data_IF_183658814019
#
_entry.id   IF_183658814019
#
_cell.length_a   1.000
_cell.length_b   1.000
_cell.length_c   1.000
_cell.angle_alpha   90.00
_cell.angle_beta   90.00
_cell.angle_gamma   90.00
#
_symmetry.space_group_name_H-M   'P 1'
#
loop_
_entity.id
_entity.type
_entity.pdbx_description
1 polymer ?
#
# COMPACT_ATOMS: atom_id res chain seq x y z
N UNK A 1 24.31 -9.46 0.72
CA UNK A 1 23.13 -8.74 0.69
C UNK A 1 22.10 -8.75 2.02
N UNK A 2 21.68 -7.90 2.14
CA UNK A 2 20.61 -8.45 3.94
C UNK A 2 19.16 -8.17 3.36
N UNK A 3 18.46 -9.55 4.33
CA UNK A 3 16.75 -8.76 3.40
C UNK A 3 16.36 -8.62 5.28
N UNK A 4 15.10 -7.58 4.99
CA UNK A 4 14.26 -8.23 6.37
C UNK A 4 13.36 -8.30 5.82
N UNK A 5 12.26 -8.88 6.90
CA UNK A 5 11.06 -8.73 6.24
C UNK A 5 10.10 -8.65 7.54
N UNK A 6 8.75 -7.94 7.89
CA UNK A 6 8.13 -7.14 8.59
C UNK A 6 6.28 -7.95 8.61
N UNK A 7 6.34 -8.64 9.43
CA UNK A 7 4.79 -9.52 9.14
C UNK A 7 3.99 -9.18 10.25
N UNK A 8 2.53 -9.04 10.10
CA UNK A 8 1.59 -9.05 11.18
C UNK A 8 1.55 -10.44 11.98
N UNK A 9 1.87 -10.74 13.25
CA UNK A 9 1.45 -11.88 14.01
C UNK A 9 0.22 -11.95 14.36
N UNK A 10 -0.93 -11.32 14.24
CA UNK A 10 -2.29 -11.08 14.56
C UNK A 10 -3.36 -10.97 13.07
N UNK A 11 -4.48 -10.30 13.69
CA UNK A 11 -5.23 -9.92 13.01
C UNK A 11 -5.55 -8.74 12.13
N UNK A 12 -4.16 -7.54 11.76
CA UNK A 12 -3.70 -6.81 11.42
C UNK A 12 -3.80 -5.74 12.66
N UNK A 13 -3.70 -4.43 11.92
CA UNK A 13 -3.46 -3.19 12.84
C UNK A 13 -2.30 -3.31 14.23
N UNK A 14 -1.29 -4.33 14.04
CA UNK A 14 -0.24 -4.80 14.58
C UNK A 14 0.77 -3.48 14.58
N UNK A 15 0.64 -2.01 14.27
CA UNK A 15 1.65 -0.86 14.28
C UNK A 15 2.63 -0.96 12.97
N UNK A 16 2.82 -2.13 12.34
CA UNK A 16 3.59 -2.59 11.10
C UNK A 16 4.30 -1.28 10.31
N UNK A 17 3.39 -0.19 10.12
CA UNK A 17 4.10 1.07 9.66
C UNK A 17 4.94 1.84 10.39
N UNK A 18 4.71 1.65 11.39
CA UNK A 18 6.21 2.48 12.38
C UNK A 18 7.35 1.48 11.93
N UNK A 19 7.30 0.42 12.56
CA UNK A 19 8.02 -0.65 12.20
C UNK A 19 9.08 -0.07 10.90
N UNK A 20 8.37 -0.35 9.75
CA UNK A 20 8.56 0.23 8.06
C UNK A 20 9.31 1.31 8.21
N UNK A 21 8.21 2.39 8.28
CA UNK A 21 9.07 3.92 8.46
C UNK A 21 10.08 3.70 9.31
N UNK A 22 11.07 3.09 10.71
CA UNK A 22 11.87 2.96 11.22
C UNK A 22 12.77 2.52 10.33
N UNK A 23 12.76 1.11 9.47
CA UNK A 23 13.72 0.61 9.46
C UNK A 23 14.18 0.93 7.90
N UNK A 24 12.99 1.36 6.58
CA UNK A 24 12.90 2.11 5.57
C UNK A 24 14.34 3.53 5.72
N UNK A 25 14.56 4.33 6.52
CA UNK A 25 15.84 5.31 7.26
C UNK A 25 17.07 4.37 6.76
N UNK A 26 17.53 3.74 6.13
CA UNK A 26 18.78 2.68 6.44
C UNK A 26 18.35 1.47 5.02
N UNK A 27 17.00 1.60 4.20
CA UNK A 27 17.10 0.34 3.37
C UNK A 27 17.12 1.16 2.18
N UNK A 28 17.99 0.43 1.16
CA UNK A 28 18.15 0.87 -0.56
C UNK A 28 16.65 0.39 -1.24
N UNK A 29 15.86 -0.44 -0.76
CA UNK A 29 14.71 -0.83 -0.92
C UNK A 29 13.76 -1.06 -0.40
N UNK A 30 12.31 -0.73 -0.28
CA UNK A 30 10.86 -0.82 0.17
C UNK A 30 9.86 -1.64 -0.96
N UNK A 31 9.91 -2.78 -0.78
CA UNK A 31 8.71 -3.64 -1.13
C UNK A 31 7.35 -3.92 -0.39
N UNK A 32 6.40 -4.10 -1.30
CA UNK A 32 5.25 -4.56 -0.81
C UNK A 32 5.29 -5.97 -1.93
N UNK A 33 4.73 -7.22 -0.79
CA UNK A 33 4.74 -7.88 -1.62
C UNK A 33 3.49 -8.88 -1.49
N UNK A 34 2.69 -8.49 -0.63
CA UNK A 34 0.97 -8.83 -1.17
C UNK A 34 0.17 -7.74 -0.97
N UNK A 35 -1.03 -8.78 -0.94
CA UNK A 35 -2.60 -7.10 -0.65
C UNK A 35 -2.64 -6.54 -1.05
N UNK A 36 -3.57 -5.15 -1.21
CA UNK A 36 -3.66 -4.43 -2.13
C UNK A 36 -4.16 -2.80 -1.03
N UNK A 37 -5.43 -2.27 -1.56
CA UNK A 37 -5.52 -0.75 -0.67
C UNK A 37 -6.29 -1.39 0.30
N UNK A 38 -6.31 -2.55 0.88
CA UNK A 38 -6.81 -3.00 1.90
C UNK A 38 -6.44 -2.56 3.16
N UNK A 39 -5.00 -2.43 3.05
CA UNK A 39 -4.05 -2.01 4.53
C UNK A 39 -3.94 -0.53 4.05
N UNK A 40 -3.79 0.17 5.53
CA UNK A 40 -3.58 1.36 5.09
C UNK A 40 -2.30 1.71 6.66
N UNK A 41 -1.42 2.72 6.49
CA UNK A 41 -0.48 3.19 7.27
C UNK A 41 -0.83 4.97 7.61
N UNK A 42 -0.72 5.45 8.56
CA UNK A 42 -0.35 6.88 8.41
C UNK A 42 1.08 7.30 8.71
N UNK A 43 1.54 8.06 7.94
CA UNK A 43 2.73 8.73 8.13
C UNK A 43 2.68 10.40 8.52
N UNK A 44 3.52 10.80 9.28
CA UNK A 44 3.76 12.14 9.55
C UNK A 44 5.27 12.48 8.66
N UNK A 45 4.89 13.51 8.27
CA UNK A 45 6.15 13.87 6.98
C UNK A 45 6.33 15.23 7.20
N UNK A 46 7.09 16.16 7.72
CA UNK A 46 7.44 17.45 7.29
C UNK A 46 5.92 17.95 8.38
N UNK A 47 5.53 18.13 9.50
CA UNK A 47 3.88 18.09 9.74
C UNK A 47 3.26 17.73 8.90
N UNK A 48 2.82 17.27 8.03
CA UNK A 48 1.66 16.56 6.90
C UNK A 48 1.80 15.36 7.06
N UNK A 49 0.17 14.89 7.35
CA UNK A 49 -0.17 13.52 7.52
C UNK A 49 -0.24 13.09 6.08
N UNK A 50 0.08 11.65 5.51
CA UNK A 50 -0.07 10.98 4.61
C UNK A 50 -0.44 10.24 4.85
N UNK A 51 -1.11 9.40 4.20
CA UNK A 51 -1.89 8.07 4.22
C UNK A 51 -1.47 7.04 3.06
N UNK A 52 -0.88 6.07 3.04
CA UNK A 52 -0.32 5.29 2.33
C UNK A 52 -0.84 3.79 2.32
N UNK A 53 -1.58 3.27 1.16
CA UNK A 53 -2.20 1.84 1.00
C UNK A 53 -1.68 1.28 0.19
N UNK A 54 -1.05 1.41 -0.75
CA UNK A 54 -0.86 0.98 -1.93
C UNK A 54 1.43 1.12 -1.91
N UNK A 55 0.93 2.44 -2.12
CA UNK A 55 2.79 2.98 -2.45
C UNK A 55 3.16 2.95 -0.77
N UNK A 56 5.05 2.06 -1.10
CA UNK A 56 5.39 2.00 0.26
C UNK A 56 6.24 2.49 0.58
N UNK A 57 6.19 2.74 2.12
CA UNK A 57 6.58 3.82 3.28
C UNK A 57 7.55 4.47 2.70
N UNK A 58 8.85 3.16 2.54
CA UNK A 58 10.01 4.13 1.79
C UNK A 58 9.80 4.99 0.61
N UNK A 59 9.24 5.58 0.38
CA UNK A 59 8.94 6.37 -0.95
C UNK A 59 9.41 7.94 -0.32
N UNK A 60 8.85 7.98 1.15
CA UNK A 60 9.47 9.09 1.80
C UNK A 60 11.18 9.37 2.37
N UNK A 61 11.39 8.29 2.03
CA UNK A 61 13.20 8.41 1.83
C UNK A 61 13.62 8.61 0.96
N UNK A 62 14.49 9.88 0.18
CA UNK A 62 15.42 10.15 -1.06
C UNK A 62 15.79 8.80 -1.50
N UNK A 63 16.71 8.16 -1.04
CA UNK A 63 17.70 7.44 -1.05
C UNK A 63 16.74 5.70 -1.39
N UNK A 64 15.61 5.64 -0.95
CA UNK A 64 14.60 4.27 -1.07
C UNK A 64 14.04 4.20 -2.24
N UNK A 65 14.19 2.77 -3.07
CA UNK A 65 13.36 2.61 -4.16
C UNK A 65 12.23 1.68 -3.69
N UNK A 66 11.38 2.25 -4.47
CA UNK A 66 10.25 1.17 -3.64
C UNK A 66 9.82 0.49 -5.41
N UNK A 67 9.40 -0.66 -4.86
CA UNK A 67 8.56 -1.97 -5.08
C UNK A 67 7.30 -2.14 -5.43
N UNK A 68 5.96 -1.98 -6.08
CA UNK A 68 4.95 -2.73 -5.86
C UNK A 68 5.18 -4.08 -6.61
N UNK A 69 4.86 -5.03 -6.01
CA UNK A 69 5.77 -6.68 -6.10
C UNK A 69 4.55 -7.45 -6.68
N UNK A 70 4.44 -8.33 -7.93
CA UNK A 70 3.61 -9.56 -8.36
C UNK A 70 2.41 -9.76 -7.28
N UNK A 71 2.60 -10.15 -6.06
CA UNK A 71 1.62 -10.21 -5.48
C UNK A 71 0.25 -9.35 -5.10
N UNK A 72 0.40 -8.30 -5.85
CA UNK A 72 -0.66 -6.98 -4.89
C UNK A 72 -1.36 -6.93 -6.21
N UNK A 73 -2.90 -6.69 -5.65
CA UNK A 73 -4.00 -6.10 -6.72
C UNK A 73 -3.87 -4.94 -6.28
N UNK A 74 -3.81 -4.10 -7.16
CA UNK A 74 -3.39 -2.36 -7.51
C UNK A 74 -4.70 -1.83 -8.42
N UNK A 75 -5.59 -1.25 -7.37
CA UNK A 75 -6.48 0.07 -8.01
C UNK A 75 -5.79 1.10 -8.56
N UNK A 76 -5.58 1.38 -9.77
CA UNK A 76 -5.19 2.36 -10.76
C UNK A 76 -5.76 3.51 -9.78
N UNK A 77 -6.76 4.43 -9.47
CA UNK A 77 -7.58 5.26 -8.85
C UNK A 77 -6.95 5.89 -7.68
N UNK A 78 -6.66 4.12 -6.83
CA UNK A 78 -5.97 4.72 -5.36
C UNK A 78 -4.86 5.43 -5.25
N UNK A 79 -3.50 4.59 -6.47
CA UNK A 79 -2.07 4.32 -6.69
C UNK A 79 -2.25 6.12 -7.13
N UNK A 80 -3.12 6.26 -8.57
CA UNK A 80 -2.86 7.79 -8.75
C UNK A 80 -2.93 8.98 -8.04
N UNK A 81 -3.79 8.84 -6.61
CA UNK A 81 -4.02 9.74 -5.63
C UNK A 81 -3.33 9.36 -4.60
N UNK A 82 -2.82 8.46 -4.31
CA UNK A 82 -1.27 8.42 -3.17
C UNK A 82 -0.09 8.90 -4.20
N UNK A 83 -0.25 8.66 -5.13
CA UNK A 83 0.90 9.72 -6.33
C UNK A 83 1.15 11.14 -6.20
N UNK A 84 -0.31 11.40 -6.24
CA UNK A 84 -0.54 13.17 -6.07
C UNK A 84 -0.50 13.29 -4.64
N UNK A 85 -0.71 12.97 -3.52
CA UNK A 85 -1.01 13.23 -2.34
C UNK A 85 0.70 13.59 -1.51
N UNK A 86 1.48 12.34 -2.47
CA UNK A 86 3.15 12.17 -1.99
C UNK A 86 3.55 13.82 -2.72
N UNK A 87 3.37 13.89 -4.28
CA UNK A 87 3.85 15.25 -4.49
C UNK A 87 3.32 16.39 -4.39
N UNK A 88 2.11 16.29 -3.41
CA UNK A 88 2.08 18.01 -2.90
C UNK A 88 2.71 18.17 -1.25
N UNK A 89 3.37 16.87 -0.87
CA UNK A 89 4.24 16.91 -0.17
C UNK A 89 5.59 17.61 -0.27
N UNK A 90 5.72 16.90 -1.51
CA UNK A 90 7.38 17.68 -2.18
C UNK A 90 8.07 16.20 -2.42
N UNK A 91 7.36 15.03 -2.30
CA UNK A 91 7.95 13.45 -2.56
C UNK A 91 8.35 13.33 -3.99
N UNK A 92 9.25 13.10 -4.51
CA UNK A 92 9.10 13.07 -6.33
C UNK A 92 9.42 11.66 -6.17
N UNK A 93 8.34 11.56 -7.14
CA UNK A 93 7.71 10.18 -7.77
C UNK A 93 8.17 9.97 -9.18
N UNK A 94 9.11 8.84 -9.80
CA UNK A 94 9.81 8.72 -11.41
C UNK A 94 9.80 7.44 -11.29
N UNK A 95 9.72 6.72 -12.76
CA UNK A 95 10.32 5.76 -12.68
C UNK A 95 11.12 4.98 -11.90
N UNK A 96 12.39 5.52 -11.85
CA UNK A 96 13.41 5.21 -11.18
C UNK A 96 13.29 4.81 -9.39
N UNK A 97 12.03 5.12 -8.92
CA UNK A 97 11.61 5.79 -7.09
C UNK A 97 11.04 4.51 -7.10
N UNK A 98 9.82 4.76 -8.12
CA UNK A 98 8.76 3.91 -7.95
C UNK A 98 8.31 2.52 -8.98
N UNK A 99 8.50 1.56 -8.76
CA UNK A 99 8.55 0.27 -9.45
C UNK A 99 7.13 -0.47 -9.28
N UNK A 100 6.74 -0.90 -10.52
CA UNK A 100 5.48 -1.79 -10.53
C UNK A 100 5.68 -2.93 -11.39
N UNK A 101 5.66 -4.20 -10.38
CA UNK A 101 6.01 -5.49 -11.32
C UNK A 101 4.54 -5.84 -12.48
N UNK A 102 5.15 -5.88 -13.52
CA UNK A 102 4.33 -6.57 -14.46
C UNK A 102 2.86 -7.44 -14.17
N UNK A 103 3.73 -7.94 -13.09
CA UNK A 103 2.75 -9.53 -12.93
C UNK A 103 1.45 -9.10 -12.04
N UNK A 104 1.51 -7.78 -11.02
CA UNK A 104 0.69 -7.36 -10.72
C UNK A 104 -0.37 -7.26 -10.98
N UNK A 105 -1.82 -7.36 -10.54
CA UNK A 105 -3.19 -7.48 -11.26
C UNK A 105 -4.00 -6.48 -10.83
N UNK A 106 -4.74 -5.85 -11.41
CA UNK A 106 -5.31 -4.88 -11.31
C UNK A 106 -7.17 -5.03 -10.88
N UNK A 107 -7.08 -4.16 -9.81
CA UNK A 107 -8.69 -4.04 -9.47
C UNK A 107 -9.69 -3.17 -10.53
N UNK A 108 -10.40 -3.95 -10.83
CA UNK A 108 -11.14 -3.16 -11.90
C UNK A 108 -13.26 -2.74 -10.91
N UNK A 109 -13.94 -1.75 -11.67
CA UNK A 109 -14.85 -1.32 -10.67
C UNK A 109 -15.31 -2.45 -10.86
N UNK A 110 -15.52 -3.60 -11.57
CA UNK A 110 -16.77 -4.55 -10.94
C UNK A 110 -16.33 -5.43 -10.01
N UNK A 111 -15.05 -5.48 -9.62
CA UNK A 111 -14.24 -6.47 -8.61
C UNK A 111 -14.99 -5.62 -7.43
N UNK A 112 -14.89 -4.46 -7.62
CA UNK A 112 -15.52 -3.41 -6.13
C UNK A 112 -16.98 -3.61 -6.50
N UNK A 113 -17.64 -3.57 -7.24
CA UNK A 113 -19.16 -3.39 -7.07
C UNK A 113 -19.25 -5.51 -6.48
N UNK A 114 -18.92 -6.24 -7.24
CA UNK A 114 -18.78 -7.65 -7.11
C UNK A 114 -18.94 -7.89 -5.35
N UNK A 115 -17.76 -7.31 -4.66
CA UNK A 115 -17.59 -7.55 -3.31
C UNK A 115 -18.54 -6.81 -2.50
N UNK A 116 -18.60 -5.89 -2.69
CA UNK A 116 -20.37 -5.10 -1.85
C UNK A 116 -21.09 -5.40 -2.10
N UNK A 117 -21.74 -5.89 -3.01
CA UNK A 117 -23.08 -6.90 -3.53
C UNK A 117 -22.89 -8.51 -2.94
N UNK A 118 -21.86 -9.12 -2.31
CA UNK A 118 -21.98 -10.01 -2.00
C UNK A 118 -21.81 -10.01 -0.64
N UNK A 119 -21.07 -9.17 -0.02
CA UNK A 119 -21.37 -8.81 1.56
C UNK A 119 -22.88 -8.72 1.84
N UNK A 120 -23.45 -7.76 0.96
CA UNK A 120 -24.88 -7.06 0.88
C UNK A 120 -25.84 -8.16 1.22
N UNK A 121 -25.85 -9.54 0.07
CA UNK A 121 -26.76 -10.86 -0.42
C UNK A 121 -26.36 -11.62 0.90
N UNK A 122 -25.23 -11.70 1.34
CA UNK A 122 -24.86 -12.50 2.59
C UNK A 122 -25.66 -12.04 4.24
N UNK A 123 -26.39 -10.69 4.54
CA UNK A 123 -26.91 -10.15 5.42
C UNK A 123 -25.64 -10.51 6.87
N UNK A 124 -26.84 -11.51 7.74
CA UNK A 124 -25.80 -11.35 8.91
C UNK A 124 -24.56 -12.48 9.09
N UNK A 125 -24.37 -13.06 7.56
CA UNK A 125 -23.38 -14.27 7.41
C UNK A 125 -21.94 -13.20 6.73
N UNK A 126 -22.34 -12.14 6.48
CA UNK A 126 -21.39 -11.13 5.91
C UNK A 126 -19.75 -11.50 6.56
N UNK A 127 -18.70 -11.26 6.24
CA UNK A 127 -17.16 -11.47 6.27
C UNK A 127 -16.61 -9.85 6.84
N UNK A 128 -17.25 -9.07 6.72
CA UNK A 128 -16.61 -8.02 6.96
C UNK A 128 -15.45 -7.41 6.09
N UNK A 129 -15.68 -7.40 4.67
CA UNK A 129 -14.60 -7.30 3.82
C UNK A 129 -14.40 -5.66 3.65
N UNK A 130 -13.47 -5.28 3.05
CA UNK A 130 -12.95 -3.54 3.19
C UNK A 130 -13.86 -3.08 2.16
N UNK A 131 -14.57 -3.76 0.89
CA UNK A 131 -15.45 -3.29 0.44
C UNK A 131 -14.80 -2.91 -1.35
N UNK A 132 -13.39 -2.93 -1.05
CA UNK A 132 -12.52 -2.47 -2.29
C UNK A 132 -12.29 -3.34 -3.14
N UNK A 133 -13.30 -4.21 -3.21
CA UNK A 133 -12.58 -5.45 -4.67
C UNK A 133 -11.81 -6.57 -4.19
#
# INVERSE_FOLDING_TARGET
MSSLVIIGAQWGDEGKGKLVDYFTSNAEWSVRFNGGNNAGHTIVYEDKTVKLSLTPSGILRPGCKCLIGAGLVINASVLEGEMQQLRSVGVEINPNRLLLDRNAQLILPHHIAIDQQRELSKGKAKIGTTGRG
#
